data_IF_367443199459
#
_entry.id   IF_367443199459
#
_cell.length_a   1.000
_cell.length_b   1.000
_cell.length_c   1.000
_cell.angle_alpha   90.00
_cell.angle_beta   90.00
_cell.angle_gamma   90.00
#
_symmetry.space_group_name_H-M   'P 1'
#
loop_
_entity.id
_entity.type
_entity.pdbx_description
1 polymer ?
#
# COMPACT_ATOMS: atom_id res chain seq x y z
N UNK A 1 6.42 11.81 2.32
CA UNK A 1 5.48 11.32 1.07
C UNK A 1 5.96 12.83 0.22
N UNK A 2 6.43 12.21 -0.98
CA UNK A 2 6.22 13.58 -1.97
C UNK A 2 4.64 13.10 -2.81
N UNK A 3 4.38 14.21 -3.69
CA UNK A 3 3.30 13.95 -4.62
C UNK A 3 3.33 13.12 -5.17
N UNK A 4 2.53 12.06 -5.80
CA UNK A 4 2.45 10.82 -6.36
C UNK A 4 2.84 9.20 -5.62
N UNK A 5 3.20 9.20 -4.62
CA UNK A 5 3.54 8.36 -3.47
C UNK A 5 2.53 7.92 -3.36
N UNK A 6 2.57 6.05 -3.30
CA UNK A 6 0.83 5.35 -3.02
C UNK A 6 1.43 5.07 -1.50
N UNK A 7 0.65 4.61 -0.61
CA UNK A 7 0.38 4.06 0.59
C UNK A 7 -0.26 2.77 -0.14
N UNK A 8 0.39 1.33 0.59
CA UNK A 8 0.16 0.42 -0.26
C UNK A 8 -0.08 -0.34 1.60
N UNK A 9 -0.66 -1.82 1.50
CA UNK A 9 -0.55 -2.94 2.50
C UNK A 9 0.02 -3.95 1.40
N UNK A 10 0.97 -4.54 1.69
CA UNK A 10 1.79 -5.66 0.88
C UNK A 10 1.05 -6.71 1.86
N UNK A 11 0.45 -8.01 0.79
CA UNK A 11 -0.30 -9.30 1.59
C UNK A 11 1.46 -10.01 2.21
N UNK A 12 0.90 -10.13 3.43
CA UNK A 12 2.20 -10.84 4.47
C UNK A 12 3.11 -9.60 5.17
N UNK A 13 2.79 -8.60 4.74
CA UNK A 13 2.71 -7.36 5.81
C UNK A 13 1.99 -7.27 6.58
N UNK A 14 2.60 -6.02 8.09
CA UNK A 14 2.13 -6.24 9.29
C UNK A 14 2.17 -4.41 9.34
N UNK A 15 2.16 -3.98 8.57
CA UNK A 15 2.57 -2.01 8.44
C UNK A 15 2.21 -1.55 6.99
N UNK A 16 1.37 -0.42 6.64
CA UNK A 16 1.84 0.13 5.48
C UNK A 16 3.09 0.22 4.89
N UNK A 17 3.13 0.73 3.41
CA UNK A 17 4.35 1.36 3.06
C UNK A 17 4.19 2.40 1.95
N UNK A 18 5.06 2.95 1.54
CA UNK A 18 5.15 3.82 0.33
C UNK A 18 5.82 3.20 -0.64
N UNK A 19 4.77 3.20 -2.14
CA UNK A 19 5.60 2.90 -3.04
C UNK A 19 5.78 4.10 -3.91
N UNK A 20 6.48 4.33 -4.95
CA UNK A 20 6.53 5.54 -5.59
C UNK A 20 6.59 4.91 -7.51
N UNK A 21 5.28 5.18 -7.75
CA UNK A 21 5.45 5.06 -9.26
C UNK A 21 7.05 5.21 -10.42
N UNK A 22 7.26 4.31 -11.03
CA UNK A 22 8.27 4.56 -11.73
C UNK A 22 8.09 3.73 -13.06
N UNK A 23 7.55 4.54 -14.17
CA UNK A 23 7.08 3.78 -15.23
C UNK A 23 6.25 2.93 -15.00
N UNK A 24 5.88 1.74 -15.61
CA UNK A 24 5.04 0.79 -15.39
C UNK A 24 5.37 -0.68 -13.93
N UNK A 25 7.09 0.31 -13.30
CA UNK A 25 7.11 -0.29 -12.26
C UNK A 25 6.35 0.79 -10.99
N UNK A 26 6.55 -0.11 -9.08
CA UNK A 26 6.76 0.82 -8.35
C UNK A 26 7.89 0.56 -7.29
N UNK A 27 9.11 1.97 -7.33
CA UNK A 27 9.90 1.44 -6.38
C UNK A 27 9.58 1.25 -4.97
N UNK A 28 10.23 0.46 -3.82
CA UNK A 28 9.58 0.40 -2.71
C UNK A 28 10.52 1.08 -1.80
N UNK A 29 9.60 2.26 -1.68
CA UNK A 29 10.05 2.94 -0.42
C UNK A 29 10.65 3.22 0.99
N UNK A 30 10.18 1.84 1.41
CA UNK A 30 10.21 1.31 2.95
C UNK A 30 8.81 1.46 3.55
N UNK A 31 8.82 1.28 5.27
CA UNK A 31 7.55 1.20 5.74
C UNK A 31 7.06 2.59 6.17
N UNK A 32 5.76 2.54 6.63
CA UNK A 32 4.83 4.40 6.71
C UNK A 32 4.32 4.00 7.83
N UNK A 33 3.98 5.04 8.66
CA UNK A 33 2.56 5.03 9.66
C UNK A 33 1.91 5.99 8.86
N UNK A 34 0.34 5.49 8.78
CA UNK A 34 -0.70 6.07 8.21
C UNK A 34 -1.48 5.67 9.34
N UNK A 35 -2.22 6.80 10.43
CA UNK A 35 -2.91 6.85 11.00
C UNK A 35 -4.48 5.66 10.95
N UNK A 36 -4.83 5.82 9.95
CA UNK A 36 -6.35 5.54 9.30
C UNK A 36 -6.22 4.18 8.91
N UNK A 37 -4.99 3.49 8.89
CA UNK A 37 -4.68 1.98 8.03
C UNK A 37 -4.29 1.37 8.79
N UNK A 38 -3.63 1.60 9.85
CA UNK A 38 -3.18 1.32 11.20
C UNK A 38 -3.66 -0.20 11.62
N UNK A 39 -4.65 0.21 11.62
CA UNK A 39 -5.59 -0.75 12.34
C UNK A 39 -6.09 -2.12 11.74
N UNK A 40 -6.09 -1.86 10.44
CA UNK A 40 -6.16 -2.99 9.73
C UNK A 40 -7.27 -2.64 8.58
N UNK A 41 -8.11 -1.34 8.65
CA UNK A 41 -9.17 -0.78 8.30
C UNK A 41 -8.96 -1.48 6.04
N UNK A 42 -8.05 -1.45 6.04
CA UNK A 42 -8.13 -1.32 4.46
C UNK A 42 -7.85 -2.72 4.11
N UNK A 43 -7.43 -3.46 5.23
CA UNK A 43 -7.57 -5.34 5.06
C UNK A 43 -9.26 -5.13 5.00
N UNK A 44 -9.62 -4.75 5.86
CA UNK A 44 -11.35 -4.85 6.37
C UNK A 44 -12.06 -4.31 4.97
N UNK A 45 -11.72 -3.57 4.21
CA UNK A 45 -12.30 -3.17 2.95
C UNK A 45 -11.77 -3.95 1.89
N UNK A 46 -10.76 -4.49 1.80
CA UNK A 46 -10.78 -5.55 1.04
C UNK A 46 -11.63 -6.93 1.51
N UNK A 47 -11.77 -7.44 2.12
CA UNK A 47 -12.80 -8.72 2.74
C UNK A 47 -13.86 -8.47 2.60
N UNK A 48 -14.45 -7.17 3.16
CA UNK A 48 -15.82 -6.99 2.64
C UNK A 48 -16.43 -6.10 1.12
N UNK A 49 -15.51 -6.48 0.20
CA UNK A 49 -15.57 -6.12 -1.62
C UNK A 49 -15.91 -4.73 -1.13
N UNK A 50 -15.51 -3.79 -0.52
CA UNK A 50 -15.24 -2.43 -0.61
C UNK A 50 -14.01 -1.92 -1.66
N UNK A 51 -13.04 -2.54 -1.58
CA UNK A 51 -11.65 -2.54 -2.65
C UNK A 51 -11.23 -3.69 -3.02
N UNK A 52 -10.99 -3.35 -4.06
CA UNK A 52 -9.80 -5.19 -4.64
C UNK A 52 -8.68 -4.47 -4.25
N UNK A 53 -7.61 -5.55 -4.36
CA UNK A 53 -6.30 -5.83 -4.39
C UNK A 53 -5.96 -5.56 -5.82
N UNK A 54 -4.35 -5.36 -6.06
CA UNK A 54 -3.93 -4.72 -7.66
C UNK A 54 -2.73 -5.29 -6.83
N UNK A 55 -2.15 -6.50 -8.13
CA UNK A 55 -0.34 -7.01 -8.36
C UNK A 55 -0.01 -5.59 -8.41
N UNK A 56 1.12 -5.50 -7.60
CA UNK A 56 2.23 -4.54 -8.27
C UNK A 56 3.37 -5.07 -8.38
N UNK A 57 4.79 -4.82 -9.56
CA UNK A 57 5.92 -5.27 -9.87
C UNK A 57 6.70 -3.91 -8.77
N UNK A 58 6.95 -4.72 -7.89
CA UNK A 58 8.57 -4.15 -7.56
C UNK A 58 9.84 -4.33 -7.30
N UNK A 59 10.34 -2.71 -7.66
CA UNK A 59 12.09 -2.50 -8.02
C UNK A 59 12.69 -1.94 -6.93
#
# INVERSE_FOLDING_TARGET
>A
MAPNDVVVVLYGGNTPFVSRPCGDDFLFMGQAYVDEIMNGELVQDVESGRRQDERLHLI
#
